data_IF_251489458140
#
_entry.id   IF_251489458140
#
_cell.length_a   1.000
_cell.length_b   1.000
_cell.length_c   1.000
_cell.angle_alpha   90.00
_cell.angle_beta   90.00
_cell.angle_gamma   90.00
#
_symmetry.space_group_name_H-M   'P 1'
#
loop_
_entity.id
_entity.type
_entity.pdbx_description
1 polymer ?
#
# COMPACT_ATOMS: atom_id res chain seq x y z
N UNK A 1 28.27 10.48 3.76
CA UNK A 1 27.22 9.26 3.98
C UNK A 1 25.73 9.17 2.99
N UNK A 2 25.34 8.68 2.45
CA UNK A 2 24.36 8.94 2.10
C UNK A 2 23.55 7.91 2.50
N UNK A 3 22.05 7.80 2.02
CA UNK A 3 20.93 6.66 3.24
C UNK A 3 20.53 6.58 1.53
N UNK A 4 21.25 5.18 1.30
CA UNK A 4 20.70 4.16 -0.17
C UNK A 4 19.28 3.70 -0.18
N UNK A 5 18.38 3.83 1.15
CA UNK A 5 17.29 2.93 0.70
C UNK A 5 16.18 4.77 0.07
N UNK A 6 17.30 6.11 0.46
CA UNK A 6 16.53 7.47 0.26
C UNK A 6 16.60 7.40 -1.22
N UNK A 7 18.26 6.79 -1.78
CA UNK A 7 18.85 7.93 -2.96
C UNK A 7 18.21 5.89 -4.15
N UNK A 8 17.99 5.00 -3.63
CA UNK A 8 18.07 3.78 -4.52
C UNK A 8 16.67 3.60 -4.76
N UNK A 9 15.07 3.99 -3.71
CA UNK A 9 14.07 3.55 -3.68
C UNK A 9 13.27 4.38 -3.80
N UNK A 10 13.61 5.72 -3.25
CA UNK A 10 12.65 7.08 -3.16
C UNK A 10 12.63 8.29 -4.07
N UNK A 11 14.25 8.71 -4.37
CA UNK A 11 14.71 9.35 -5.21
C UNK A 11 14.19 8.93 -6.25
N UNK A 12 14.10 10.07 -7.34
CA UNK A 12 13.79 10.25 -8.64
C UNK A 12 14.96 9.43 -9.63
N UNK A 13 14.92 8.63 -10.68
CA UNK A 13 16.27 8.36 -11.18
C UNK A 13 16.87 9.76 -12.62
N UNK A 14 15.71 10.62 -12.40
CA UNK A 14 15.95 11.95 -13.15
C UNK A 14 16.41 13.23 -13.00
N UNK A 15 15.68 13.08 -11.91
CA UNK A 15 15.67 14.65 -11.19
C UNK A 15 16.30 14.40 -9.66
N UNK A 16 17.39 14.68 -9.62
CA UNK A 16 18.09 14.07 -8.09
C UNK A 16 18.04 15.16 -7.20
N UNK A 17 17.62 14.29 -6.07
CA UNK A 17 17.28 15.04 -4.97
C UNK A 17 15.41 15.11 -4.60
N UNK A 18 14.89 14.63 -5.66
CA UNK A 18 13.36 14.93 -5.83
C UNK A 18 12.79 13.44 -5.31
N UNK A 19 12.06 13.39 -4.31
CA UNK A 19 11.91 12.25 -3.81
C UNK A 19 9.91 11.86 -4.48
N UNK A 20 9.58 10.75 -4.00
CA UNK A 20 8.66 10.25 -4.76
C UNK A 20 7.27 11.12 -4.32
N UNK A 21 7.17 11.48 -2.99
CA UNK A 21 6.40 11.94 -2.34
C UNK A 21 6.29 13.34 -2.79
N UNK A 22 6.88 14.04 -3.21
CA UNK A 22 7.08 15.60 -4.07
C UNK A 22 6.39 15.58 -5.20
N UNK A 23 6.60 14.48 -5.86
CA UNK A 23 5.78 13.93 -7.30
C UNK A 23 4.21 14.07 -6.89
N UNK A 24 4.07 13.19 -5.72
CA UNK A 24 2.78 13.08 -5.56
C UNK A 24 2.03 13.97 -5.18
N UNK A 25 2.49 15.55 -4.81
CA UNK A 25 2.05 16.55 -4.52
C UNK A 25 1.99 17.66 -5.50
N UNK A 26 3.11 17.10 -6.34
CA UNK A 26 2.99 18.56 -7.62
C UNK A 26 1.84 17.23 -8.69
N UNK A 27 1.58 16.08 -8.48
CA UNK A 27 0.37 15.42 -9.21
C UNK A 27 -0.95 16.27 -8.76
N UNK A 28 -0.95 15.93 -7.30
CA UNK A 28 -1.99 16.45 -6.65
C UNK A 28 -2.48 18.00 -6.71
N UNK A 29 -1.73 18.76 -7.25
CA UNK A 29 -1.65 20.08 -7.45
C UNK A 29 -2.08 20.11 -8.64
N UNK A 30 -1.60 19.49 -9.76
CA UNK A 30 -1.82 19.76 -11.24
C UNK A 30 -3.48 18.64 -11.45
N UNK A 31 -3.61 17.80 -10.75
CA UNK A 31 -5.35 17.38 -10.90
C UNK A 31 -6.29 17.97 -9.68
N UNK A 32 -5.52 19.39 -9.16
CA UNK A 32 -6.99 19.71 -8.46
C UNK A 32 -7.37 18.76 -7.21
N UNK A 33 -6.75 17.89 -6.67
CA UNK A 33 -7.14 16.58 -5.54
C UNK A 33 -7.10 17.72 -3.89
N UNK A 34 -7.32 17.91 -3.65
CA UNK A 34 -7.30 18.90 -2.17
C UNK A 34 -6.72 17.68 -1.10
N UNK A 35 -6.50 18.20 -0.13
CA UNK A 35 -5.67 17.27 0.93
C UNK A 35 -6.88 16.63 1.83
N UNK A 36 -7.93 17.60 1.98
CA UNK A 36 -9.31 16.54 2.47
C UNK A 36 -9.34 15.39 1.39
N UNK A 37 -9.80 15.27 0.12
CA UNK A 37 -10.04 14.37 -0.52
C UNK A 37 -8.92 13.01 -0.69
N UNK A 38 -7.89 13.53 -0.33
CA UNK A 38 -6.79 12.65 -0.01
C UNK A 38 -6.64 12.00 1.31
N UNK A 39 -6.79 12.84 2.21
CA UNK A 39 -7.24 12.28 3.57
C UNK A 39 -8.44 10.95 3.65
N UNK A 40 -9.45 11.97 3.19
CA UNK A 40 -10.77 11.22 3.12
C UNK A 40 -10.54 9.42 2.49
N UNK A 41 -10.13 9.72 1.57
CA UNK A 41 -9.61 8.37 0.49
C UNK A 41 -8.26 7.87 1.50
N UNK A 42 -7.85 8.46 2.28
CA UNK A 42 -6.64 7.29 3.07
C UNK A 42 -7.48 6.75 4.27
N UNK A 43 -8.37 7.11 4.96
CA UNK A 43 -9.37 6.86 6.27
C UNK A 43 -10.81 5.82 5.49
N UNK A 44 -10.88 6.01 3.84
CA UNK A 44 -11.47 4.98 3.71
C UNK A 44 -10.86 3.73 3.05
N UNK A 45 -9.44 3.54 2.73
CA UNK A 45 -8.45 2.43 2.64
C UNK A 45 -8.20 2.01 3.90
N UNK A 46 -7.75 2.64 4.94
CA UNK A 46 -8.10 1.94 6.51
C UNK A 46 -8.81 1.62 6.76
N UNK A 47 -10.32 1.80 6.78
CA UNK A 47 -11.49 1.37 7.52
C UNK A 47 -11.78 -0.04 6.66
N UNK A 48 -11.17 -0.26 4.79
CA UNK A 48 -11.48 -1.16 4.58
C UNK A 48 -10.41 -2.17 5.02
N UNK A 49 -8.81 -2.16 4.90
CA UNK A 49 -8.03 -2.73 5.35
C UNK A 49 -8.66 -3.10 6.81
N UNK A 50 -9.29 -2.54 7.74
CA UNK A 50 -9.61 -2.86 8.83
C UNK A 50 -10.47 -4.37 8.88
N UNK A 51 -11.40 -3.68 8.03
CA UNK A 51 -12.54 -5.00 8.11
C UNK A 51 -12.20 -6.01 6.75
N UNK A 52 -11.13 -5.74 6.17
CA UNK A 52 -10.98 -6.71 5.39
C UNK A 52 -9.78 -8.14 5.36
N UNK A 53 -9.31 -7.77 6.44
CA UNK A 53 -7.99 -8.80 7.10
C UNK A 53 -8.30 -10.10 7.20
N UNK A 54 -8.03 -11.09 6.10
CA UNK A 54 -8.43 -12.18 6.38
C UNK A 54 -7.42 -12.94 6.40
N UNK A 55 -7.36 -13.41 7.63
CA UNK A 55 -6.04 -14.42 8.19
C UNK A 55 -5.50 -15.85 7.63
N UNK A 56 -6.40 -16.25 6.55
CA UNK A 56 -6.23 -16.69 5.21
C UNK A 56 -5.19 -16.46 4.64
N UNK A 57 -4.53 -15.32 4.23
CA UNK A 57 -3.59 -14.45 3.58
C UNK A 57 -2.51 -14.38 4.22
N UNK A 58 -2.57 -14.43 5.09
CA UNK A 58 -0.82 -14.10 6.31
C UNK A 58 -0.32 -15.71 6.23
N UNK A 59 0.93 -15.62 6.18
CA UNK A 59 1.60 -17.05 6.34
C UNK A 59 2.57 -16.15 7.74
N UNK A 60 1.99 -16.52 9.09
CA UNK A 60 2.36 -15.91 10.24
C UNK A 60 4.75 -16.73 10.18
N UNK A 61 5.03 -15.51 10.73
CA UNK A 61 6.26 -15.84 10.53
C UNK A 61 7.16 -15.78 11.96
N UNK A 62 8.30 -15.79 12.31
CA UNK A 62 8.70 -15.95 14.18
C UNK A 62 10.26 -14.93 13.58
N UNK A 63 9.50 -14.46 14.78
CA UNK A 63 10.46 -12.78 14.61
C UNK A 63 11.54 -12.79 15.95
N UNK A 64 12.48 -13.50 16.22
CA UNK A 64 13.73 -13.88 17.29
C UNK A 64 14.02 -11.97 18.01
N UNK A 65 13.87 -11.79 18.84
CA UNK A 65 13.97 -10.37 19.41
C UNK A 65 14.54 -10.61 20.70
N UNK A 66 15.35 -9.28 21.04
CA UNK A 66 16.24 -9.68 22.55
C UNK A 66 15.24 -9.84 23.67
N UNK A 67 13.96 -10.10 23.73
CA UNK A 67 13.07 -9.92 23.91
C UNK A 67 12.45 -11.50 24.52
N UNK A 68 12.95 -12.59 23.18
CA UNK A 68 12.46 -13.28 22.99
C UNK A 68 11.82 -13.36 21.90
N UNK A 69 11.02 -15.02 21.02
CA UNK A 69 10.37 -15.11 20.27
C UNK A 69 9.30 -14.73 19.94
N UNK A 70 8.65 -13.78 19.14
CA UNK A 70 7.44 -13.48 18.44
C UNK A 70 6.82 -13.87 17.30
N UNK A 71 5.38 -14.22 17.30
CA UNK A 71 4.86 -14.58 16.10
C UNK A 71 4.02 -13.48 15.54
N UNK A 72 4.67 -13.38 14.20
CA UNK A 72 4.04 -11.97 13.34
C UNK A 72 2.81 -12.88 12.49
N UNK A 73 1.41 -12.79 13.02
CA UNK A 73 0.72 -13.32 11.90
C UNK A 73 -0.71 -12.52 11.68
N UNK A 74 -0.31 -11.24 12.12
CA UNK A 74 -1.41 -10.06 11.33
C UNK A 74 -0.73 -9.29 10.87
N UNK A 75 -1.27 -8.46 9.95
CA UNK A 75 -1.24 -6.79 9.53
C UNK A 75 -0.77 -6.11 10.34
N UNK A 76 -0.22 -5.26 10.86
CA UNK A 76 0.05 -4.24 12.11
C UNK A 76 -0.17 -3.12 11.98
N UNK A 77 -0.41 -2.54 10.30
CA UNK A 77 0.05 -1.27 9.78
C UNK A 77 -1.48 -0.31 10.03
N UNK A 78 -2.26 -1.12 9.90
CA UNK A 78 -3.73 -1.02 9.99
C UNK A 78 -4.37 -0.83 11.37
N UNK A 79 -3.73 -1.64 12.24
CA UNK A 79 -4.00 -1.09 13.50
C UNK A 79 -3.26 -0.26 14.29
N UNK A 80 -2.58 0.35 13.80
CA UNK A 80 -1.35 0.83 14.61
C UNK A 80 -1.73 2.65 14.09
N UNK A 81 -2.87 2.76 13.43
CA UNK A 81 -3.46 3.89 12.26
C UNK A 81 -4.18 4.54 13.72
N UNK A 82 -4.65 5.93 13.41
CA UNK A 82 -5.50 6.57 14.65
C UNK A 82 -5.66 7.35 13.20
N UNK A 83 -7.71 7.13 13.14
CA UNK A 83 -8.16 8.00 11.86
C UNK A 83 -8.44 9.81 12.43
N UNK A 84 -8.89 9.23 13.97
CA UNK A 84 -9.04 10.91 14.49
C UNK A 84 -7.92 11.89 13.58
N UNK A 85 -6.65 11.30 14.22
CA UNK A 85 -5.38 12.36 13.70
C UNK A 85 -4.89 12.52 12.65
N UNK A 86 -5.73 11.75 10.98
CA UNK A 86 -5.26 11.90 9.92
C UNK A 86 -5.32 13.12 9.33
N UNK A 87 -6.05 13.98 9.90
CA UNK A 87 -6.44 15.14 9.63
C UNK A 87 -5.78 16.84 10.12
N UNK A 88 -4.76 16.01 11.38
CA UNK A 88 -3.53 17.14 11.97
C UNK A 88 -2.81 16.74 11.38
N UNK A 89 -2.26 15.70 10.69
CA UNK A 89 -0.57 15.43 10.46
C UNK A 89 -0.11 16.52 9.81
N UNK A 90 0.54 16.56 9.93
CA UNK A 90 1.68 17.78 8.68
C UNK A 90 2.19 17.24 7.64
N UNK A 91 2.39 18.15 6.96
CA UNK A 91 2.74 17.72 5.14
C UNK A 91 4.38 16.87 5.33
N UNK A 92 4.65 15.76 4.83
CA UNK A 92 5.93 15.10 4.46
C UNK A 92 6.50 15.52 3.97
N UNK A 93 6.60 16.16 2.46
CA UNK A 93 7.69 16.44 1.71
C UNK A 93 7.42 18.18 0.86
N UNK A 94 7.36 18.43 1.98
CA UNK A 94 7.12 20.37 1.91
C UNK A 94 5.87 21.16 2.73
N UNK A 95 6.39 22.30 3.06
CA UNK A 95 5.10 22.75 3.86
C UNK A 95 3.43 23.37 3.57
N UNK A 96 3.78 22.96 2.32
CA UNK A 96 2.57 23.81 1.03
C UNK A 96 2.66 22.32 0.76
N UNK A 97 2.96 21.18 1.18
CA UNK A 97 2.41 20.03 0.66
C UNK A 97 1.02 19.23 0.95
N UNK A 98 0.92 18.48 0.25
CA UNK A 98 -0.64 17.49 0.90
C UNK A 98 -0.77 16.27 0.85
N UNK A 99 0.66 15.40 0.76
CA UNK A 99 0.77 14.19 1.58
C UNK A 99 1.37 14.30 2.65
N UNK A 100 0.93 13.27 3.47
CA UNK A 100 1.36 12.90 4.86
C UNK A 100 2.11 11.66 5.23
N UNK A 101 1.86 11.72 6.15
CA UNK A 101 2.29 9.85 6.85
C UNK A 101 1.02 8.77 6.44
N UNK A 102 -0.16 9.85 6.68
CA UNK A 102 -1.69 8.67 6.50
C UNK A 102 -1.81 8.48 5.28
N UNK A 103 -1.53 9.25 3.97
CA UNK A 103 -1.61 9.11 2.66
C UNK A 103 -0.77 8.75 1.91
N UNK A 104 0.41 8.51 2.10
CA UNK A 104 1.22 8.15 1.24
C UNK A 104 1.66 6.45 1.35
N UNK A 105 2.27 5.50 0.83
CA UNK A 105 2.73 4.43 1.35
C UNK A 105 3.55 4.55 2.24
N UNK A 106 3.99 3.45 3.12
CA UNK A 106 4.87 3.20 3.99
C UNK A 106 5.51 2.30 3.55
N UNK A 107 7.06 2.29 4.06
CA UNK A 107 8.34 1.50 3.43
C UNK A 107 7.46 0.19 4.66
N UNK A 108 7.39 -1.08 3.83
CA UNK A 108 7.20 -2.31 4.53
C UNK A 108 7.86 -3.51 3.73
N UNK A 109 8.14 -4.50 4.34
CA UNK A 109 8.50 -5.76 3.51
C UNK A 109 7.81 -6.38 4.14
N UNK A 110 7.88 -7.63 2.76
CA UNK A 110 6.85 -8.12 2.28
C UNK A 110 7.01 -9.62 1.45
N UNK A 111 6.84 -10.27 1.25
CA UNK A 111 6.54 -11.60 0.29
C UNK A 111 5.42 -12.03 -0.52
N UNK A 112 5.02 -12.12 -1.79
CA UNK A 112 3.98 -12.95 -2.03
C UNK A 112 4.55 -14.10 -3.67
N UNK A 113 3.46 -15.02 -3.30
CA UNK A 113 3.33 -15.52 -4.37
C UNK A 113 2.60 -16.04 -4.93
N UNK A 114 2.55 -16.60 -6.28
CA UNK A 114 1.39 -16.66 -7.62
C UNK A 114 1.98 -18.08 -7.78
N UNK A 115 0.58 -18.78 -8.48
CA UNK A 115 0.99 -19.96 -8.96
C UNK A 115 0.18 -19.37 -10.53
N UNK A 116 0.85 -19.54 -11.71
CA UNK A 116 -0.01 -19.76 -12.78
C UNK A 116 -0.19 -20.91 -13.44
N UNK A 117 -1.05 -21.41 -14.15
CA UNK A 117 -1.68 -22.58 -14.37
C UNK A 117 -2.91 -22.36 -15.57
N UNK A 118 -2.83 -23.34 -16.12
CA UNK A 118 -3.88 -23.34 -17.48
C UNK A 118 -4.98 -23.66 -16.74
N UNK A 119 -6.52 -22.70 -17.09
CA UNK A 119 -7.79 -22.95 -16.19
C UNK A 119 -8.06 -24.26 -15.95
N UNK A 120 -8.21 -25.09 -16.91
CA UNK A 120 -8.01 -26.43 -17.01
C UNK A 120 -7.95 -26.87 -15.48
N UNK A 121 -6.76 -27.02 -15.42
CA UNK A 121 -6.10 -27.60 -14.21
C UNK A 121 -6.35 -26.65 -12.72
N UNK A 122 -6.95 -25.72 -12.81
CA UNK A 122 -7.18 -24.94 -11.86
C UNK A 122 -8.43 -26.22 -10.90
N UNK A 123 -8.42 -26.52 -9.49
CA UNK A 123 -9.28 -27.93 -8.42
C UNK A 123 -10.11 -27.12 -8.83
N UNK A 124 -11.86 -27.29 -8.23
CA UNK A 124 -12.81 -27.05 -8.61
C UNK A 124 -13.15 -26.12 -7.15
N UNK A 125 -12.07 -26.57 -5.54
CA UNK A 125 -12.06 -25.54 -4.50
C UNK A 125 -10.95 -24.56 -4.38
N UNK A 126 -10.69 -24.34 -5.43
CA UNK A 126 -9.19 -23.46 -5.78
C UNK A 126 -9.95 -21.73 -4.51
N UNK A 127 -9.54 -21.06 -3.37
CA UNK A 127 -10.03 -20.33 -3.19
C UNK A 127 -9.94 -18.72 -3.94
N UNK A 128 -8.79 -18.70 -4.53
CA UNK A 128 -9.04 -17.51 -5.22
C UNK A 128 -8.02 -17.73 -6.83
N UNK A 129 -9.07 -17.74 -7.95
CA UNK A 129 -8.17 -18.06 -9.12
C UNK A 129 -8.92 -16.32 -10.14
N UNK A 130 -7.93 -16.07 -10.48
CA UNK A 130 -7.86 -14.43 -11.62
C UNK A 130 -8.13 -15.25 -13.04
N UNK A 131 -8.68 -15.15 -13.47
CA UNK A 131 -8.64 -15.37 -15.17
C UNK A 131 -7.73 -14.29 -16.03
N UNK A 132 -7.18 -14.06 -16.62
CA UNK A 132 -6.22 -13.16 -17.55
C UNK A 132 -7.17 -13.66 -18.65
N UNK A 133 -7.96 -12.62 -19.60
CA UNK A 133 -8.29 -12.99 -20.81
C UNK A 133 -7.30 -12.33 -22.02
N UNK A 134 -7.80 -12.93 -22.61
CA UNK A 134 -6.86 -12.72 -24.04
C UNK A 134 -6.92 -11.02 -24.63
N UNK A 135 -5.74 -10.79 -24.90
CA UNK A 135 -5.90 -8.86 -25.56
C UNK A 135 -7.03 -8.97 -26.35
N UNK A 136 -8.23 -8.20 -26.35
CA UNK A 136 -9.32 -7.72 -27.05
C UNK A 136 -10.17 -7.63 -26.40
N UNK A 137 -10.68 -8.20 -25.12
CA UNK A 137 -11.77 -8.39 -24.43
C UNK A 137 -11.50 -7.28 -23.00
N UNK A 138 -12.34 -5.93 -23.16
CA UNK A 138 -11.95 -5.10 -21.79
C UNK A 138 -11.72 -5.53 -20.75
N UNK A 139 -11.16 -5.90 -19.76
CA UNK A 139 -11.30 -6.42 -18.41
C UNK A 139 -11.91 -5.26 -17.88
N UNK A 140 -13.17 -5.41 -17.46
CA UNK A 140 -14.27 -4.84 -16.77
C UNK A 140 -13.53 -5.22 -15.43
N UNK A 141 -12.70 -4.18 -14.34
CA UNK A 141 -12.00 -4.39 -13.49
C UNK A 141 -13.32 -4.25 -12.12
N UNK A 142 -13.38 -5.45 -11.64
CA UNK A 142 -14.80 -5.48 -10.33
C UNK A 142 -13.56 -4.32 -9.52
N UNK A 143 -15.24 -3.27 -9.08
CA UNK A 143 -15.26 -2.56 -8.35
C UNK A 143 -15.10 -3.11 -7.00
N UNK A 144 -14.57 -3.77 -6.52
CA UNK A 144 -14.45 -4.82 -5.24
C UNK A 144 -12.91 -5.31 -5.52
N UNK A 145 -11.87 -4.10 -5.22
CA UNK A 145 -10.91 -4.21 -4.76
C UNK A 145 -10.65 -2.40 -3.60
N UNK A 146 -11.09 -3.52 -2.79
CA UNK A 146 -10.73 -2.41 -1.59
C UNK A 146 -9.73 -3.23 -0.73
#
# INVERSE_FOLDING_TARGET
IIDSMSRDGLEDAYESGALMGQFADRSAVAHQVSREELDDFAVMSLERAMAGVSGDEIAPVEVSTRRGTQVISTDEQPRHADIARIPQLKPAFGAEGRTTAANASSISDGASTMILTAAEAVPAQAPRVRTSRRRGERALWPSTCA
#
